data_IF_591709418645
#
_entry.id   IF_591709418645
#
_cell.length_a   1.000
_cell.length_b   1.000
_cell.length_c   1.000
_cell.angle_alpha   90.00
_cell.angle_beta   90.00
_cell.angle_gamma   90.00
#
_symmetry.space_group_name_H-M   'P 1'
#
loop_
_entity.id
_entity.type
_entity.pdbx_description
1 polymer ?
#
# COMPACT_ATOMS: atom_id res chain seq x y z
N UNK A 1 -34.40 51.79 39.68
CA UNK A 1 -34.93 52.67 39.03
C UNK A 1 -35.51 52.48 37.55
N UNK A 2 -36.53 52.53 37.70
CA UNK A 2 -37.45 52.29 36.29
C UNK A 2 -36.97 51.40 35.34
N UNK A 3 -37.85 50.69 35.17
CA UNK A 3 -38.83 49.89 34.26
C UNK A 3 -38.75 51.07 31.80
N UNK A 4 -39.13 50.85 31.53
CA UNK A 4 -39.75 50.50 30.52
C UNK A 4 -39.18 49.78 29.10
N UNK A 5 -40.75 48.99 29.05
CA UNK A 5 -40.94 47.80 28.21
C UNK A 5 -41.27 48.39 26.42
N UNK A 6 -41.04 47.54 25.45
CA UNK A 6 -42.01 47.58 24.07
C UNK A 6 -41.55 46.05 23.57
N UNK A 7 -41.89 44.86 23.39
CA UNK A 7 -43.02 44.76 22.62
C UNK A 7 -43.13 44.90 21.22
N UNK A 8 -43.33 43.94 20.24
CA UNK A 8 -43.56 43.48 18.88
C UNK A 8 -42.55 43.59 17.83
N UNK A 9 -42.30 42.56 16.89
CA UNK A 9 -43.57 42.50 15.77
C UNK A 9 -43.36 41.27 15.38
N UNK A 10 -44.45 40.07 14.86
CA UNK A 10 -44.24 39.00 14.11
C UNK A 10 -43.91 39.34 12.48
N UNK A 11 -42.99 38.23 11.60
CA UNK A 11 -42.85 38.39 10.44
C UNK A 11 -42.61 37.03 10.41
N UNK A 12 -43.66 36.15 10.02
CA UNK A 12 -43.75 35.35 9.29
C UNK A 12 -43.36 35.03 7.52
N UNK A 13 -41.93 34.63 6.93
CA UNK A 13 -41.87 34.91 5.92
C UNK A 13 -41.28 33.60 5.57
N UNK A 14 -42.78 32.65 4.61
CA UNK A 14 -42.88 31.58 3.82
C UNK A 14 -42.14 31.63 2.97
N UNK A 15 -40.43 30.86 2.53
CA UNK A 15 -40.09 31.02 1.13
C UNK A 15 -40.51 29.68 0.96
N UNK A 16 -41.42 29.36 -0.22
CA UNK A 16 -41.38 28.33 -1.16
C UNK A 16 -40.19 28.41 -2.37
N UNK A 17 -39.40 27.25 -1.75
CA UNK A 17 -38.17 26.99 -2.60
C UNK A 17 -38.48 25.84 -3.71
N UNK A 18 -38.54 26.30 -4.95
CA UNK A 18 -38.24 25.08 -5.93
C UNK A 18 -37.20 25.19 -5.93
N UNK A 19 -37.10 23.38 -5.49
CA UNK A 19 -35.79 22.80 -6.38
C UNK A 19 -35.88 22.30 -7.17
N UNK A 20 -34.85 23.08 -8.19
CA UNK A 20 -34.67 22.88 -9.38
C UNK A 20 -33.19 21.45 -8.92
N UNK A 21 -33.75 20.35 -9.49
CA UNK A 21 -32.37 19.24 -9.12
C UNK A 21 -32.30 19.25 -10.82
N UNK A 22 -31.11 19.93 -10.84
CA UNK A 22 -30.37 19.58 -12.23
C UNK A 22 -29.30 18.37 -12.00
N UNK A 23 -29.81 17.62 -12.33
CA UNK A 23 -28.74 16.13 -12.25
C UNK A 23 -27.83 16.79 -13.77
N UNK A 24 -26.48 17.06 -12.58
CA UNK A 24 -25.46 17.35 -13.59
C UNK A 24 -25.14 15.58 -14.18
N UNK A 25 -24.62 15.25 -14.98
CA UNK A 25 -23.80 14.68 -15.41
C UNK A 25 -22.52 13.98 -14.54
N UNK A 26 -22.43 13.01 -13.51
CA UNK A 26 -21.44 12.88 -13.23
C UNK A 26 -20.22 12.53 -14.03
N UNK A 27 -19.18 13.09 -14.11
CA UNK A 27 -17.88 12.92 -15.14
C UNK A 27 -17.52 11.91 -13.96
N UNK A 28 -16.96 10.56 -14.36
CA UNK A 28 -16.35 9.73 -13.75
C UNK A 28 -14.80 11.13 -14.09
N UNK A 29 -14.55 11.61 -12.91
CA UNK A 29 -12.23 11.65 -13.09
C UNK A 29 -11.85 10.50 -13.35
N UNK A 30 -11.39 10.34 -14.28
CA UNK A 30 -9.93 9.62 -14.82
C UNK A 30 -8.91 10.38 -13.93
N UNK A 31 -8.95 10.50 -12.76
CA UNK A 31 -7.83 10.45 -12.10
C UNK A 31 -6.55 10.18 -12.67
N UNK A 32 -5.73 10.29 -13.88
CA UNK A 32 -4.52 9.71 -14.12
C UNK A 32 -3.57 10.39 -13.35
N UNK A 33 -3.03 9.51 -12.75
CA UNK A 33 -1.77 10.53 -11.29
C UNK A 33 -0.81 11.28 -12.30
N UNK A 34 -0.99 12.64 -12.40
CA UNK A 34 -0.36 13.61 -13.36
C UNK A 34 1.07 13.87 -12.61
N UNK A 35 1.00 13.41 -11.23
CA UNK A 35 2.22 13.49 -10.08
C UNK A 35 3.47 13.01 -10.70
N UNK A 36 4.78 13.95 -10.70
CA UNK A 36 5.86 13.30 -11.05
C UNK A 36 6.28 12.07 -10.07
N UNK A 37 6.95 11.28 -10.41
CA UNK A 37 7.17 10.18 -9.65
C UNK A 37 8.58 10.73 -8.74
N UNK A 38 8.38 10.30 -7.28
CA UNK A 38 9.58 10.54 -6.55
C UNK A 38 9.84 9.38 -5.39
N UNK A 39 10.95 9.70 -4.43
CA UNK A 39 11.54 8.22 -3.92
C UNK A 39 12.37 9.10 -2.65
N UNK A 40 12.26 8.57 -1.12
CA UNK A 40 13.27 8.39 -0.44
C UNK A 40 13.68 7.05 0.33
N UNK A 41 15.00 7.41 0.82
CA UNK A 41 15.33 6.07 1.27
C UNK A 41 14.96 6.01 2.98
N UNK A 42 15.32 7.50 3.62
CA UNK A 42 14.68 6.87 5.23
C UNK A 42 14.22 8.38 5.23
N UNK A 43 13.10 8.28 6.30
CA UNK A 43 12.34 9.68 6.82
C UNK A 43 11.98 9.12 7.95
N UNK A 44 11.95 10.01 9.26
CA UNK A 44 11.08 10.36 10.45
C UNK A 44 10.70 11.25 11.20
N UNK A 45 9.83 11.05 12.00
CA UNK A 45 9.06 12.33 11.91
C UNK A 45 8.54 12.16 13.40
N UNK A 46 8.10 13.49 14.62
CA UNK A 46 8.04 13.12 15.79
C UNK A 46 9.07 13.25 16.74
N UNK A 47 9.40 12.52 17.39
CA UNK A 47 10.33 12.96 18.95
C UNK A 47 11.62 13.16 18.31
N UNK A 48 11.86 12.15 17.04
CA UNK A 48 13.18 12.12 16.24
C UNK A 48 12.35 12.67 14.79
N UNK A 49 13.12 13.79 14.57
CA UNK A 49 12.76 14.05 13.21
C UNK A 49 14.19 13.85 12.08
N UNK A 50 13.82 13.30 11.27
CA UNK A 50 15.00 12.85 10.36
C UNK A 50 14.43 13.24 8.63
N UNK A 51 14.69 14.20 8.00
CA UNK A 51 14.14 14.58 6.59
C UNK A 51 14.98 13.67 5.64
N UNK A 52 13.78 13.36 4.66
CA UNK A 52 13.89 12.59 3.55
C UNK A 52 15.23 12.68 2.73
N UNK A 53 15.35 11.23 3.27
CA UNK A 53 17.27 11.36 2.81
C UNK A 53 17.41 9.99 2.32
N UNK A 54 18.16 9.87 0.71
CA UNK A 54 18.09 10.95 -0.06
C UNK A 54 16.65 11.21 -0.76
N UNK A 55 16.29 12.35 -1.24
CA UNK A 55 14.78 12.40 -1.73
C UNK A 55 15.49 12.75 -3.27
N UNK A 56 14.22 12.39 -4.24
CA UNK A 56 14.52 12.56 -5.47
C UNK A 56 13.06 12.76 -6.20
N UNK A 57 12.58 13.71 -6.93
CA UNK A 57 11.64 13.48 -7.83
C UNK A 57 11.77 13.39 -9.47
N UNK A 58 10.59 12.82 -10.21
CA UNK A 58 11.48 12.42 -11.87
C UNK A 58 10.75 13.76 -12.37
N UNK A 59 10.82 14.97 -12.04
CA UNK A 59 10.28 16.01 -13.21
C UNK A 59 11.24 16.18 -14.36
N UNK A 60 12.50 15.52 -14.13
CA UNK A 60 13.19 16.57 -15.08
C UNK A 60 14.20 14.89 -15.56
N UNK A 61 13.43 14.02 -15.45
CA UNK A 61 13.28 12.36 -16.03
C UNK A 61 15.00 11.26 -15.07
N UNK A 62 15.10 10.31 -15.32
CA UNK A 62 15.94 9.63 -14.56
C UNK A 62 16.63 10.42 -13.79
N UNK A 63 16.74 9.96 -12.41
CA UNK A 63 17.96 10.37 -11.29
C UNK A 63 18.01 9.62 -10.55
N UNK A 64 19.18 9.64 -9.75
CA UNK A 64 20.31 8.47 -8.60
C UNK A 64 20.47 9.28 -7.85
N UNK A 65 20.73 8.73 -6.59
CA UNK A 65 21.57 9.45 -5.61
C UNK A 65 21.85 8.15 -4.63
N UNK A 66 22.70 8.25 -4.17
CA UNK A 66 23.39 7.00 -2.96
C UNK A 66 24.02 7.63 -1.78
N UNK A 67 23.83 7.91 -0.60
CA UNK A 67 24.44 7.87 0.95
C UNK A 67 25.01 6.70 1.49
N UNK A 68 25.94 6.60 1.93
CA UNK A 68 26.84 5.82 2.33
C UNK A 68 26.75 6.22 3.58
N UNK A 69 26.94 5.15 4.77
CA UNK A 69 27.39 5.38 5.77
C UNK A 69 26.46 6.36 6.96
N UNK A 70 25.02 6.48 6.98
CA UNK A 70 24.20 7.33 7.64
C UNK A 70 23.70 6.76 8.78
N UNK A 71 24.69 7.77 10.14
CA UNK A 71 24.07 7.37 11.73
C UNK A 71 23.66 9.10 11.91
N UNK A 72 22.34 8.94 12.59
CA UNK A 72 21.81 9.91 12.80
C UNK A 72 20.93 9.78 14.26
N UNK A 73 20.96 10.55 15.21
CA UNK A 73 20.60 10.26 16.51
C UNK A 73 21.27 10.15 17.62
N UNK A 74 22.90 10.30 17.25
CA UNK A 74 24.01 8.90 17.82
C UNK A 74 23.77 7.82 17.88
N UNK A 75 23.50 7.42 16.50
CA UNK A 75 23.40 5.64 16.92
C UNK A 75 22.16 5.53 16.14
N UNK A 76 20.93 6.05 16.95
CA UNK A 76 19.86 5.26 16.93
C UNK A 76 19.17 4.79 15.92
N UNK A 77 19.27 5.59 14.43
CA UNK A 77 19.13 4.64 13.26
C UNK A 77 20.54 4.85 12.47
N UNK A 78 20.73 3.61 11.99
CA UNK A 78 21.73 4.08 10.96
C UNK A 78 21.60 2.46 9.68
N UNK A 79 22.57 3.36 8.95
CA UNK A 79 22.11 2.54 7.38
C UNK A 79 23.69 2.50 6.78
N UNK A 80 23.75 1.10 6.34
CA UNK A 80 24.95 1.44 5.15
C UNK A 80 24.84 2.23 4.12
N UNK A 81 23.86 1.48 3.15
CA UNK A 81 23.55 2.35 2.15
C UNK A 81 22.13 2.48 1.56
N UNK A 82 21.67 3.90 1.24
CA UNK A 82 20.71 4.25 0.88
C UNK A 82 20.92 5.12 -0.43
N UNK A 83 19.85 3.94 -1.11
CA UNK A 83 19.46 4.24 -2.56
C UNK A 83 18.51 4.74 -3.22
N UNK A 84 18.72 6.25 -3.89
CA UNK A 84 17.03 6.36 -4.14
C UNK A 84 17.14 6.40 -5.82
N UNK A 85 16.61 6.40 -6.89
CA UNK A 85 16.32 6.36 -8.23
C UNK A 85 14.77 6.85 -8.78
N UNK A 86 14.88 7.44 -9.44
CA UNK A 86 13.39 7.95 -9.76
C UNK A 86 13.28 8.25 -11.81
N UNK A 87 12.21 7.76 -12.63
CA UNK A 87 12.13 8.25 -13.83
C UNK A 87 10.87 9.05 -13.96
N UNK A 88 10.28 8.90 -15.44
CA UNK A 88 8.95 9.43 -14.79
C UNK A 88 8.27 8.78 -14.66
N UNK A 89 8.27 7.26 -14.44
CA UNK A 89 6.98 6.68 -14.17
C UNK A 89 7.22 5.73 -13.07
N UNK A 90 8.45 5.37 -13.03
CA UNK A 90 9.32 4.83 -11.93
C UNK A 90 9.93 5.51 -11.01
N UNK A 91 9.91 4.81 -9.76
CA UNK A 91 10.67 5.30 -8.18
C UNK A 91 10.92 3.67 -7.86
N UNK A 92 12.32 3.97 -7.02
CA UNK A 92 12.52 2.62 -6.62
C UNK A 92 13.75 3.50 -5.13
N UNK A 93 13.54 2.94 -4.32
CA UNK A 93 13.81 3.41 -3.18
C UNK A 93 14.60 1.62 -2.48
N UNK A 94 16.08 1.80 -1.65
CA UNK A 94 16.78 0.72 -1.18
C UNK A 94 17.63 1.30 -0.13
N UNK A 95 18.04 0.44 1.16
CA UNK A 95 18.45 0.75 2.76
C UNK A 95 19.23 -0.63 2.37
N UNK A 96 20.24 -0.61 3.15
CA UNK A 96 21.23 -1.80 3.29
C UNK A 96 21.81 -1.13 4.31
N UNK A 97 21.97 -2.73 5.38
CA UNK A 97 22.59 -2.98 6.99
C UNK A 97 22.00 -1.51 7.81
N UNK A 98 20.73 -1.67 7.89
CA UNK A 98 19.60 -1.05 8.61
C UNK A 98 19.38 -1.41 10.01
N UNK A 99 19.81 -0.46 10.73
CA UNK A 99 19.47 -0.59 12.32
C UNK A 99 18.75 0.86 12.66
N UNK A 100 17.68 0.30 13.39
CA UNK A 100 17.09 1.38 14.05
C UNK A 100 16.75 0.96 15.86
N UNK A 101 17.51 1.40 16.81
CA UNK A 101 17.47 1.26 17.56
C UNK A 101 16.16 1.53 18.56
N UNK A 102 15.22 0.82 18.78
CA UNK A 102 14.22 0.67 19.54
C UNK A 102 14.59 0.68 20.87
N UNK A 103 15.17 0.19 21.71
CA UNK A 103 15.37 -0.60 22.54
C UNK A 103 16.12 0.96 24.13
N UNK A 104 15.44 1.66 23.66
CA UNK A 104 15.30 2.89 25.11
C UNK A 104 14.68 2.24 26.04
N UNK A 105 15.61 2.67 27.46
CA UNK A 105 14.94 2.38 28.38
C UNK A 105 13.61 1.95 28.51
N UNK A 106 12.86 3.01 27.92
CA UNK A 106 11.00 3.07 28.02
C UNK A 106 10.52 1.92 27.39
N UNK A 107 11.12 1.49 25.79
CA UNK A 107 10.68 0.75 24.81
C UNK A 107 10.94 -0.88 25.23
N UNK A 108 11.87 -1.27 25.82
CA UNK A 108 12.67 -2.53 26.06
C UNK A 108 11.52 -3.47 26.78
N UNK A 109 11.13 -2.71 27.94
CA UNK A 109 10.17 -3.00 28.93
C UNK A 109 9.02 -3.08 28.48
N UNK A 110 8.76 -2.77 27.32
CA UNK A 110 7.35 -2.97 26.71
C UNK A 110 7.40 -4.08 25.52
N UNK A 111 9.01 -5.11 25.63
CA UNK A 111 8.86 -5.55 24.26
C UNK A 111 9.24 -5.62 23.19
N UNK A 112 9.51 -4.28 22.86
CA UNK A 112 10.00 -3.89 21.49
C UNK A 112 11.62 -3.26 21.39
N UNK A 113 11.95 -4.36 21.07
CA UNK A 113 13.19 -4.61 20.44
C UNK A 113 13.82 -3.95 19.12
N UNK A 114 15.34 -4.28 18.88
CA UNK A 114 15.82 -3.47 17.82
C UNK A 114 15.35 -3.81 16.59
N UNK A 115 15.34 -2.78 15.58
CA UNK A 115 14.69 -3.24 13.93
C UNK A 115 15.54 -3.39 13.33
N UNK A 116 16.32 -4.54 13.02
CA UNK A 116 17.64 -4.49 11.65
C UNK A 116 16.75 -5.44 10.84
N UNK A 117 17.74 -4.29 9.53
CA UNK A 117 17.42 -5.66 8.58
C UNK A 117 18.93 -5.33 7.24
N UNK A 118 18.81 -6.63 7.01
CA UNK A 118 20.48 -6.63 5.60
C UNK A 118 20.24 -5.68 4.70
N UNK A 119 18.80 -5.64 3.85
CA UNK A 119 18.24 -4.97 2.98
C UNK A 119 16.75 -4.66 2.58
N UNK A 120 16.48 -3.69 2.34
CA UNK A 120 15.12 -2.85 2.12
C UNK A 120 14.87 -2.60 1.16
N UNK A 121 13.87 -2.72 0.10
CA UNK A 121 13.89 -2.08 -0.98
C UNK A 121 12.43 -2.00 -1.55
N UNK A 122 11.84 -0.44 -2.17
CA UNK A 122 10.47 -0.44 -2.62
C UNK A 122 10.67 -0.03 -3.89
N UNK A 123 9.97 -0.42 -5.06
CA UNK A 123 9.98 -0.29 -6.41
C UNK A 123 8.42 -0.01 -6.25
N UNK A 124 8.27 1.06 -7.41
CA UNK A 124 6.57 1.63 -7.82
C UNK A 124 7.14 2.00 -9.30
N UNK A 125 6.09 1.16 -10.24
CA UNK A 125 6.39 1.05 -11.48
C UNK A 125 4.98 1.30 -12.03
N UNK A 126 4.83 2.55 -12.73
CA UNK A 126 3.26 2.56 -13.72
C UNK A 126 1.81 2.01 -12.72
N UNK A 127 1.75 2.34 -11.50
CA UNK A 127 0.87 2.20 -10.46
C UNK A 127 0.57 0.96 -9.85
N UNK A 128 2.20 -0.22 -9.91
CA UNK A 128 2.49 -1.45 -9.37
C UNK A 128 3.10 -1.17 -8.55
N UNK A 129 3.23 -1.90 -7.08
CA UNK A 129 4.25 -1.56 -5.98
C UNK A 129 4.38 -2.85 -5.35
N UNK A 130 6.13 -3.24 -5.50
CA UNK A 130 6.67 -3.98 -4.74
C UNK A 130 7.93 -4.08 -3.58
N UNK A 131 7.55 -4.79 -3.14
CA UNK A 131 8.68 -4.70 -1.77
C UNK A 131 9.55 -5.71 -1.67
N UNK A 132 10.89 -5.51 -0.75
CA UNK A 132 11.69 -6.84 -1.23
C UNK A 132 12.53 -6.32 0.21
N UNK A 133 12.52 -7.46 1.72
CA UNK A 133 13.18 -7.95 3.13
C UNK A 133 14.01 -8.46 3.05
N UNK A 134 14.95 -7.98 3.25
CA UNK A 134 16.24 -9.59 3.61
C UNK A 134 16.82 -9.36 5.11
N UNK A 135 16.38 -10.78 5.79
CA UNK A 135 17.25 -10.47 7.27
C UNK A 135 16.18 -9.71 8.05
N UNK A 136 15.43 -8.74 7.75
CA UNK A 136 14.60 -8.05 8.65
C UNK A 136 13.80 -8.94 9.84
N UNK A 137 14.52 -8.14 11.01
CA UNK A 137 14.04 -8.63 12.38
C UNK A 137 13.70 -7.35 13.26
N UNK A 138 12.32 -7.50 14.39
CA UNK A 138 11.81 -6.52 15.23
C UNK A 138 12.52 -7.28 16.31
N UNK A 139 13.06 -7.13 17.51
CA UNK A 139 13.44 -7.54 18.81
C UNK A 139 13.61 -9.16 18.72
N UNK A 140 14.67 -9.07 17.31
CA UNK A 140 15.37 -11.01 17.37
C UNK A 140 13.93 -11.51 16.39
N UNK A 141 12.51 -11.38 16.34
CA UNK A 141 11.79 -12.03 15.95
C UNK A 141 11.39 -12.08 14.36
N UNK A 142 12.20 -12.75 13.42
CA UNK A 142 12.08 -12.34 11.64
C UNK A 142 10.93 -11.76 11.21
N UNK A 143 10.97 -10.56 10.36
CA UNK A 143 9.52 -10.19 9.30
C UNK A 143 9.41 -11.47 8.46
N UNK A 144 8.35 -11.58 8.28
CA UNK A 144 8.19 -12.19 6.51
C UNK A 144 8.38 -11.35 5.65
N UNK A 145 9.39 -11.93 4.90
CA UNK A 145 10.03 -11.37 3.21
C UNK A 145 8.89 -11.25 2.23
N UNK A 146 8.41 -11.96 2.15
CA UNK A 146 6.98 -12.13 0.99
C UNK A 146 5.63 -11.55 1.65
N UNK A 147 5.88 -10.71 2.68
CA UNK A 147 4.46 -10.04 3.27
C UNK A 147 3.53 -9.35 2.11
N UNK A 148 2.32 -9.64 1.89
CA UNK A 148 1.42 -8.86 0.81
C UNK A 148 1.07 -7.36 1.53
N UNK A 149 0.60 -6.81 0.17
CA UNK A 149 0.54 -5.37 0.66
C UNK A 149 -0.41 -4.63 2.26
N UNK A 150 0.17 -3.75 3.03
CA UNK A 150 -0.50 -3.49 3.93
C UNK A 150 0.09 -4.77 5.24
N UNK A 151 0.56 -5.59 4.91
CA UNK A 151 0.87 -6.95 5.91
C UNK A 151 1.34 -5.81 7.04
N UNK A 152 1.34 -6.78 8.52
CA UNK A 152 1.98 -5.96 9.74
C UNK A 152 1.56 -6.61 11.01
N UNK A 153 2.34 -6.17 11.84
CA UNK A 153 2.29 -6.67 13.58
C UNK A 153 1.53 -5.30 14.06
N UNK A 154 0.95 -5.56 15.20
CA UNK A 154 0.53 -4.53 16.15
C UNK A 154 0.66 -4.97 17.48
N UNK A 155 1.19 -3.65 18.10
CA UNK A 155 1.40 -3.74 19.09
C UNK A 155 0.63 -3.51 20.26
N UNK A 156 -0.68 -3.48 20.58
CA UNK A 156 -1.45 -2.82 21.01
C UNK A 156 -0.88 -1.75 21.77
N UNK A 157 -1.42 -0.37 21.48
CA UNK A 157 -0.79 1.23 22.44
C UNK A 157 0.22 1.29 22.64
N UNK A 158 1.25 0.61 21.22
CA UNK A 158 2.47 1.07 21.56
C UNK A 158 3.23 1.04 20.19
N UNK A 159 3.08 0.20 19.41
CA UNK A 159 3.40 0.57 18.12
C UNK A 159 3.24 -0.39 16.86
N UNK A 160 2.95 0.03 15.73
CA UNK A 160 2.58 -0.78 14.71
C UNK A 160 3.44 -1.00 13.61
N UNK A 161 3.62 -1.67 13.28
CA UNK A 161 5.10 -2.38 12.04
C UNK A 161 4.07 -2.96 10.75
N UNK A 162 4.31 -2.15 10.00
CA UNK A 162 3.96 -2.51 8.29
C UNK A 162 4.52 -2.61 7.51
N UNK A 163 5.20 -3.95 6.90
CA UNK A 163 5.13 -4.28 6.02
C UNK A 163 4.52 -4.07 4.66
N UNK A 164 5.64 -3.66 3.73
CA UNK A 164 4.88 -3.39 2.03
C UNK A 164 3.60 -2.14 1.92
N UNK A 165 3.81 -1.36 2.81
CA UNK A 165 2.66 -0.25 3.13
C UNK A 165 2.37 0.53 1.92
N UNK A 166 0.87 0.10 1.19
CA UNK A 166 0.65 0.36 -0.11
C UNK A 166 -0.30 1.90 0.11
N UNK A 167 0.08 3.07 -0.35
CA UNK A 167 -1.50 3.86 0.17
C UNK A 167 -1.70 4.32 -2.11
N UNK A 168 -2.90 4.88 -2.00
CA UNK A 168 -2.98 5.37 -3.22
C UNK A 168 -3.45 6.74 -2.71
N UNK A 169 -2.86 7.43 -3.51
CA UNK A 169 -2.57 9.12 -3.07
C UNK A 169 -4.17 9.50 -3.78
N UNK A 170 -4.80 11.28 -3.58
CA UNK A 170 -6.01 11.41 -3.90
C UNK A 170 -5.55 11.78 -5.52
N UNK A 171 -4.41 11.94 -5.40
CA UNK A 171 -4.03 12.67 -7.23
C UNK A 171 -4.14 11.14 -7.73
N UNK A 172 -4.22 9.96 -7.23
CA UNK A 172 -4.13 8.82 -8.41
C UNK A 172 -2.74 8.17 -8.57
N UNK A 173 -1.58 8.48 -7.82
CA UNK A 173 -0.78 7.65 -7.48
C UNK A 173 -0.42 7.00 -6.79
N UNK A 174 0.32 5.69 -6.84
CA UNK A 174 0.78 5.07 -6.05
C UNK A 174 2.42 5.12 -4.93
N UNK A 175 1.94 5.18 -3.62
CA UNK A 175 3.09 5.46 -2.62
C UNK A 175 3.71 3.81 -2.32
N UNK A 176 4.59 3.09 -2.27
CA UNK A 176 4.73 2.08 -1.75
C UNK A 176 6.04 2.31 -0.72
N UNK A 177 5.83 2.02 0.47
CA UNK A 177 7.12 1.56 1.80
C UNK A 177 7.40 0.73 2.22
N UNK A 178 8.46 -0.06 1.86
CA UNK A 178 9.21 -1.36 2.32
C UNK A 178 8.67 -1.72 4.23
N UNK A 179 9.09 -0.52 4.53
CA UNK A 179 8.99 -0.87 5.89
C UNK A 179 8.47 0.24 6.28
N UNK A 180 6.93 0.69 7.39
CA UNK A 180 6.71 2.11 8.22
C UNK A 180 6.11 1.12 9.40
N UNK A 181 6.78 2.35 10.20
CA UNK A 181 6.80 1.80 12.00
C UNK A 181 5.98 3.07 12.63
N UNK A 182 5.35 2.63 13.03
CA UNK A 182 4.50 3.90 14.00
C UNK A 182 4.64 3.73 15.20
N UNK A 183 4.90 4.25 16.53
CA UNK A 183 4.98 3.97 17.83
C UNK A 183 4.37 5.58 18.39
N UNK A 184 3.24 4.32 18.66
CA UNK A 184 2.29 5.22 20.34
C UNK A 184 1.77 6.36 19.17
N UNK A 185 1.60 6.94 17.65
CA UNK A 185 1.40 8.23 17.71
C UNK A 185 2.11 9.03 17.79
N UNK A 186 3.16 9.25 18.58
CA UNK A 186 4.31 9.81 19.04
C UNK A 186 6.14 10.18 17.70
N UNK A 187 5.65 8.72 17.35
CA UNK A 187 6.95 8.33 16.40
C UNK A 187 6.63 8.31 15.16
N UNK A 188 7.03 8.41 13.83
CA UNK A 188 6.62 7.61 12.67
C UNK A 188 8.02 7.60 11.87
N UNK A 189 8.31 5.80 11.11
CA UNK A 189 9.90 5.95 10.56
C UNK A 189 9.22 5.22 9.22
N UNK A 190 9.85 5.57 8.30
CA UNK A 190 9.60 5.09 7.20
C UNK A 190 10.73 4.97 6.13
N UNK A 191 11.27 3.43 5.74
CA UNK A 191 12.11 3.36 4.94
C UNK A 191 11.68 2.35 3.96
N UNK A 192 12.62 3.03 3.13
CA UNK A 192 12.37 2.40 1.27
C UNK A 192 10.94 3.06 0.89
N UNK A 193 11.16 4.29 0.50
CA UNK A 193 9.36 4.74 0.00
C UNK A 193 9.77 4.99 -1.34
N UNK A 194 8.63 4.41 -2.17
CA UNK A 194 8.83 5.15 -3.51
C UNK A 194 7.36 5.33 -4.31
N UNK A 195 6.87 6.27 -5.00
CA UNK A 195 5.75 7.14 -5.16
C UNK A 195 5.84 6.91 -6.39
N UNK A 196 4.84 6.31 -8.04
CA UNK A 196 4.79 6.46 -8.82
C UNK A 196 3.66 6.92 -9.59
N UNK A 197 3.27 7.58 -10.98
CA UNK A 197 2.05 7.90 -11.05
C UNK A 197 0.89 6.74 -11.53
N UNK A 198 -0.40 7.06 -11.48
CA UNK A 198 -1.04 5.56 -11.77
C UNK A 198 -0.67 5.63 -13.23
N UNK A 199 -0.73 4.05 -13.77
CA UNK A 199 -0.60 3.48 -14.86
C UNK A 199 -2.14 3.71 -15.31
N UNK A 200 -1.48 3.71 -17.03
CA UNK A 200 -3.03 3.15 -17.57
C UNK A 200 -3.58 1.86 -16.73
N UNK A 201 -4.41 2.03 -15.96
CA UNK A 201 -5.13 0.45 -15.56
C UNK A 201 -4.18 -0.74 -15.68
N UNK A 202 -3.98 -0.88 -14.45
CA UNK A 202 -3.87 -2.27 -13.47
C UNK A 202 -4.90 -2.65 -12.98
N UNK A 203 -5.14 -4.28 -12.76
CA UNK A 203 -6.72 -4.60 -12.51
C UNK A 203 -6.51 -4.39 -10.97
N UNK A 204 -7.85 -4.42 -10.70
CA UNK A 204 -7.99 -3.50 -9.49
C UNK A 204 -7.93 -4.73 -8.46
N UNK A 205 -7.59 -4.48 -7.03
CA UNK A 205 -7.04 -5.55 -6.05
C UNK A 205 -8.92 -5.60 -6.07
N UNK A 206 -9.17 -6.74 -5.73
CA UNK A 206 -10.49 -7.41 -5.93
C UNK A 206 -10.89 -6.64 -4.47
N UNK A 207 -11.59 -5.84 -4.16
CA UNK A 207 -12.36 -5.46 -3.01
C UNK A 207 -12.84 -6.70 -2.10
N UNK A 208 -12.85 -6.58 -0.99
CA UNK A 208 -13.47 -7.46 0.05
C UNK A 208 -14.67 -8.07 -0.54
N UNK A 209 -15.02 -8.99 -0.76
CA UNK A 209 -16.12 -9.56 -0.98
C UNK A 209 -16.79 -9.79 0.78
N UNK A 210 -17.71 -9.00 0.80
CA UNK A 210 -18.86 -9.29 1.65
C UNK A 210 -19.31 -10.77 1.74
N UNK A 211 -19.20 -11.49 3.11
CA UNK A 211 -19.63 -12.92 2.46
C UNK A 211 -21.15 -13.08 2.62
N UNK A 212 -21.58 -13.58 1.14
CA UNK A 212 -22.69 -13.74 0.62
C UNK A 212 -23.48 -14.39 2.01
N UNK A 213 -24.57 -13.91 2.54
CA UNK A 213 -25.72 -14.31 3.56
C UNK A 213 -26.12 -15.75 2.30
N UNK A 214 -26.24 -17.08 2.87
CA UNK A 214 -26.73 -18.32 2.20
C UNK A 214 -28.21 -17.79 2.15
N UNK A 215 -28.56 -17.92 0.69
CA UNK A 215 -30.08 -17.55 0.63
C UNK A 215 -30.98 -18.90 1.19
N UNK A 216 -31.74 -18.59 1.52
CA UNK A 216 -32.80 -19.94 1.94
C UNK A 216 -33.16 -20.61 1.49
N UNK A 217 -32.40 -21.78 1.22
CA UNK A 217 -32.56 -23.17 0.72
C UNK A 217 -34.93 -23.61 0.81
N UNK A 218 -35.63 -22.92 -0.57
CA UNK A 218 -36.98 -23.78 -0.33
C UNK A 218 -36.89 -25.24 0.09
N UNK A 219 -37.55 -26.01 0.74
CA UNK A 219 -37.89 -27.18 0.67
C UNK A 219 -38.70 -27.74 -0.86
N UNK A 220 -38.60 -28.94 -0.97
CA UNK A 220 -38.68 -29.41 -2.72
C UNK A 220 -39.96 -29.56 -2.84
N UNK A 221 -40.22 -30.33 -3.85
CA UNK A 221 -41.62 -30.84 -4.28
C UNK A 221 -41.10 -31.91 -5.16
N UNK A 222 -41.91 -33.03 -5.30
CA UNK A 222 -41.24 -34.38 -5.59
C UNK A 222 -41.60 -34.89 -7.09
N UNK A 223 -41.59 -36.29 -7.53
CA UNK A 223 -41.15 -36.49 -8.88
C UNK A 223 -41.69 -36.34 -10.05
N UNK A 224 -41.67 -36.86 -11.21
CA UNK A 224 -42.00 -37.45 -12.27
C UNK A 224 -41.21 -38.35 -13.40
N UNK A 225 -41.78 -39.09 -13.68
CA UNK A 225 -40.45 -40.49 -14.06
C UNK A 225 -40.14 -40.50 -15.65
N UNK A 226 -39.85 -41.49 -16.07
CA UNK A 226 -38.77 -41.29 -17.04
C UNK A 226 -39.09 -41.92 -18.54
N UNK A 227 -38.69 -41.37 -19.39
CA UNK A 227 -38.44 -41.87 -20.76
C UNK A 227 -37.16 -42.29 -21.25
N UNK A 228 -37.03 -43.58 -21.60
CA UNK A 228 -35.75 -44.62 -22.13
C UNK A 228 -35.17 -44.45 -23.24
N UNK A 229 -33.76 -44.75 -23.58
CA UNK A 229 -32.96 -45.12 -24.46
C UNK A 229 -31.66 -44.68 -24.91
N UNK A 230 -30.96 -45.20 -23.74
CA UNK A 230 -29.66 -46.39 -24.91
C UNK A 230 -28.80 -46.29 -25.20
N UNK A 231 -27.74 -47.09 -24.82
CA UNK A 231 -26.54 -47.37 -24.16
C UNK A 231 -25.00 -46.80 -25.24
N UNK A 232 -24.49 -45.64 -25.24
CA UNK A 232 -23.31 -45.42 -25.81
C UNK A 232 -21.83 -44.81 -25.11
N UNK A 233 -21.45 -45.83 -24.78
CA UNK A 233 -20.14 -45.83 -24.39
C UNK A 233 -19.18 -45.14 -25.16
N UNK A 234 -18.74 -44.16 -24.56
CA UNK A 234 -18.08 -42.77 -25.12
C UNK A 234 -16.77 -42.52 -24.30
N UNK A 235 -15.29 -43.50 -25.11
CA UNK A 235 -14.47 -43.69 -24.49
C UNK A 235 -13.51 -42.41 -24.17
N UNK A 236 -12.87 -42.24 -23.01
CA UNK A 236 -12.27 -41.11 -22.77
C UNK A 236 -10.84 -40.37 -23.96
N UNK A 237 -11.28 -39.31 -24.43
CA UNK A 237 -10.34 -38.65 -25.36
C UNK A 237 -8.74 -38.33 -24.70
N UNK A 238 -7.82 -38.63 -25.39
CA UNK A 238 -6.61 -38.88 -24.74
C UNK A 238 -6.05 -37.20 -25.38
N UNK A 239 -5.67 -36.44 -24.52
CA UNK A 239 -5.04 -35.39 -24.15
C UNK A 239 -4.04 -34.61 -25.20
N UNK A 240 -4.13 -33.63 -25.92
CA UNK A 240 -3.60 -33.11 -26.71
C UNK A 240 -1.94 -33.30 -26.59
N UNK A 241 -1.32 -33.47 -27.64
CA UNK A 241 0.17 -33.74 -27.69
C UNK A 241 1.16 -32.60 -27.12
N UNK A 242 1.94 -32.42 -27.03
CA UNK A 242 2.79 -30.84 -27.05
C UNK A 242 2.86 -30.60 -28.55
N UNK A 243 3.27 -29.51 -29.26
CA UNK A 243 3.93 -28.78 -30.38
C UNK A 243 5.10 -28.73 -29.95
N UNK A 244 6.29 -29.10 -30.63
CA UNK A 244 7.37 -28.64 -30.38
C UNK A 244 7.61 -27.31 -30.93
N UNK A 245 8.24 -26.14 -30.05
CA UNK A 245 8.86 -25.18 -30.97
C UNK A 245 9.68 -24.90 -31.02
N UNK A 246 9.80 -24.22 -32.51
CA UNK A 246 11.40 -24.32 -33.15
C UNK A 246 12.11 -23.10 -32.13
N UNK A 247 13.02 -23.31 -31.61
CA UNK A 247 13.84 -21.84 -31.72
C UNK A 247 15.04 -22.48 -31.18
N UNK A 248 15.83 -23.07 -32.04
CA UNK A 248 17.54 -23.27 -32.35
C UNK A 248 18.09 -21.45 -31.48
N UNK A 249 18.86 -21.99 -30.46
CA UNK A 249 20.10 -21.17 -30.52
C UNK A 249 21.38 -22.30 -29.88
N UNK A 250 21.93 -22.21 -30.73
CA UNK A 250 23.59 -23.22 -30.72
C UNK A 250 24.20 -22.45 -29.05
N UNK A 251 24.37 -23.56 -28.27
CA UNK A 251 25.25 -23.10 -27.20
C UNK A 251 26.79 -23.36 -28.06
N UNK A 252 27.31 -22.38 -28.36
CA UNK A 252 29.01 -22.32 -28.43
C UNK A 252 29.07 -22.83 -26.83
N UNK A 253 30.51 -23.42 -26.78
CA UNK A 253 31.08 -23.49 -25.39
C UNK A 253 32.30 -22.80 -25.40
#
# INVERSE_FOLDING_TARGET
MFVKTARASLGFALVLGLQFASALPATAQDTTGTGPSSAFALRAQGLLAVEPTPQLTGEHGFQQRSVADLSVANGLVQAGVLNTEVDTHRAKSSVTDLRVGLTGALLSELGLGDLAATAVEATCDQGRGETRLVGATLGGVALDASAGPNTGVDVPGLATVLLNRQVTNPDGSLTVTALSVEVAGLQSVDIASATCAAGAEGPESPEPTDPQQPEPEQPGAEPEQPETEGPGAESPQPAPRPTPIRGHHPVTG
#
